data_IF_103220485210
#
_entry.id   IF_103220485210
#
_cell.length_a   1.000
_cell.length_b   1.000
_cell.length_c   1.000
_cell.angle_alpha   90.00
_cell.angle_beta   90.00
_cell.angle_gamma   90.00
#
_symmetry.space_group_name_H-M   'P 1'
#
loop_
_entity.id
_entity.type
_entity.pdbx_description
1 polymer ?
#
# COMPACT_ATOMS: atom_id res chain seq x y z
N UNK A 1 -8.24 52.48 -65.94
CA UNK A 1 -9.68 53.12 -65.59
C UNK A 1 -10.61 52.32 -65.03
N UNK A 2 -10.51 52.26 -63.29
CA UNK A 2 -10.30 53.66 -62.55
C UNK A 2 -10.21 52.05 -61.18
N UNK A 3 -9.25 52.46 -60.52
CA UNK A 3 -9.05 52.35 -59.29
C UNK A 3 -10.21 53.08 -58.46
N UNK A 4 -10.06 52.34 -56.91
CA UNK A 4 -9.84 52.40 -55.84
C UNK A 4 -11.20 52.88 -54.44
N UNK A 5 -11.19 51.79 -53.42
CA UNK A 5 -11.28 52.57 -52.20
C UNK A 5 -12.42 51.57 -51.49
N UNK A 6 -11.45 51.03 -50.24
CA UNK A 6 -11.80 50.77 -48.87
C UNK A 6 -12.67 50.07 -48.20
N UNK A 7 -12.51 48.93 -47.28
CA UNK A 7 -12.48 49.05 -45.42
C UNK A 7 -14.04 49.48 -45.45
N UNK A 8 -14.31 48.01 -44.68
CA UNK A 8 -14.89 47.81 -43.26
C UNK A 8 -14.62 46.24 -42.72
N UNK A 9 -13.87 45.98 -42.04
CA UNK A 9 -13.91 46.02 -40.93
C UNK A 9 -14.38 45.29 -39.88
N UNK A 10 -13.98 44.35 -39.35
CA UNK A 10 -13.69 43.68 -38.25
C UNK A 10 -15.07 42.63 -37.01
N UNK A 11 -14.31 41.65 -36.66
CA UNK A 11 -14.86 41.21 -35.38
C UNK A 11 -16.09 39.96 -35.17
N UNK A 12 -15.68 38.73 -34.77
CA UNK A 12 -16.79 38.05 -33.86
C UNK A 12 -17.07 36.48 -34.52
N UNK A 13 -16.36 35.57 -34.20
CA UNK A 13 -16.43 34.39 -33.23
C UNK A 13 -15.01 33.87 -33.61
N UNK A 14 -13.68 33.81 -33.31
CA UNK A 14 -13.21 33.21 -32.54
C UNK A 14 -13.31 32.83 -31.21
N UNK A 15 -14.32 31.79 -31.12
CA UNK A 15 -14.70 31.18 -30.13
C UNK A 15 -13.44 30.10 -30.03
N UNK A 16 -12.40 30.15 -29.24
CA UNK A 16 -11.53 29.30 -28.71
C UNK A 16 -12.42 27.99 -28.53
N UNK A 17 -12.67 26.87 -29.39
CA UNK A 17 -12.87 25.63 -29.19
C UNK A 17 -11.50 25.22 -28.47
N UNK A 18 -11.46 25.49 -27.23
CA UNK A 18 -10.10 24.96 -26.47
C UNK A 18 -10.63 23.80 -26.24
N UNK A 19 -10.66 22.69 -27.29
CA UNK A 19 -10.17 21.44 -26.68
C UNK A 19 -10.74 20.74 -25.43
N UNK A 20 -11.94 20.36 -26.03
CA UNK A 20 -12.56 19.19 -24.63
C UNK A 20 -12.59 18.01 -24.35
N UNK A 21 -10.91 18.14 -24.60
CA UNK A 21 -9.94 16.79 -24.19
C UNK A 21 -8.99 17.11 -22.85
N UNK A 22 -9.14 18.30 -22.27
CA UNK A 22 -8.43 18.27 -21.08
C UNK A 22 -9.63 17.74 -19.93
N UNK A 23 -10.16 16.66 -19.38
CA UNK A 23 -11.18 15.76 -18.13
C UNK A 23 -10.85 16.82 -17.26
N UNK A 24 -11.48 17.85 -17.05
CA UNK A 24 -11.19 18.65 -15.32
C UNK A 24 -10.76 20.12 -15.75
N UNK A 25 -11.96 21.03 -14.54
CA UNK A 25 -11.93 22.34 -14.66
C UNK A 25 -11.74 22.55 -13.36
N UNK A 26 -10.97 23.51 -12.87
CA UNK A 26 -9.92 23.93 -12.04
C UNK A 26 -11.11 24.77 -11.34
N UNK A 27 -11.31 25.12 -10.00
CA UNK A 27 -12.27 26.19 -9.60
C UNK A 27 -11.51 27.29 -9.38
N UNK A 28 -12.25 28.08 -9.77
CA UNK A 28 -11.88 29.81 -9.96
C UNK A 28 -10.57 30.27 -9.39
N UNK A 29 -10.11 29.54 -8.19
CA UNK A 29 -8.85 30.39 -7.27
C UNK A 29 -7.67 28.82 -7.31
N UNK A 30 -7.90 28.01 -8.07
CA UNK A 30 -6.79 27.31 -7.84
C UNK A 30 -5.48 27.94 -8.65
N UNK A 31 -4.33 27.83 -8.31
CA UNK A 31 -2.75 29.09 -9.04
C UNK A 31 -2.21 27.60 -9.01
N UNK A 32 -1.30 26.90 -10.22
CA UNK A 32 -0.65 26.00 -10.21
C UNK A 32 1.02 26.69 -10.64
N UNK A 33 1.53 26.24 -9.12
CA UNK A 33 2.85 27.05 -9.03
C UNK A 33 3.95 26.52 -9.83
N UNK A 34 3.34 25.10 -10.58
CA UNK A 34 4.70 24.26 -11.20
C UNK A 34 4.58 25.05 -12.79
N UNK A 35 3.70 25.88 -12.85
CA UNK A 35 3.42 26.85 -14.16
C UNK A 35 4.36 28.22 -14.37
N UNK A 36 5.30 28.45 -12.93
CA UNK A 36 5.58 29.93 -12.52
C UNK A 36 7.21 29.15 -12.51
N UNK A 37 8.19 29.38 -13.25
CA UNK A 37 9.78 28.48 -13.22
C UNK A 37 10.67 29.51 -12.16
N UNK A 38 10.18 30.83 -11.88
CA UNK A 38 10.87 31.41 -11.37
C UNK A 38 10.57 31.57 -9.48
N UNK A 39 9.46 30.48 -8.97
CA UNK A 39 8.79 29.76 -7.77
C UNK A 39 9.60 28.62 -7.61
N UNK A 40 10.87 28.02 -6.92
CA UNK A 40 10.97 27.32 -6.27
C UNK A 40 10.83 26.87 -4.96
N UNK A 41 10.53 25.23 -4.71
CA UNK A 41 10.05 25.14 -3.64
C UNK A 41 11.63 24.98 -2.64
N UNK A 42 11.65 26.10 -1.22
CA UNK A 42 12.64 25.65 -0.28
C UNK A 42 12.17 24.74 0.58
N UNK A 43 11.47 25.21 1.33
CA UNK A 43 10.54 24.12 2.33
C UNK A 43 8.95 24.04 2.38
N UNK A 44 8.45 23.01 3.13
CA UNK A 44 7.34 22.75 2.63
C UNK A 44 6.83 21.98 4.22
N UNK A 45 5.94 22.64 5.12
CA UNK A 45 6.02 22.30 6.55
C UNK A 45 4.19 21.76 6.30
N UNK A 46 3.76 21.54 8.22
CA UNK A 46 2.25 21.07 8.14
C UNK A 46 0.81 22.64 7.67
N UNK A 47 2.09 23.63 7.88
CA UNK A 47 1.56 24.98 8.18
C UNK A 47 1.78 26.16 7.00
N UNK A 48 3.19 25.79 6.67
CA UNK A 48 3.69 26.80 6.12
C UNK A 48 4.49 26.46 4.80
N UNK A 49 4.08 26.62 3.66
CA UNK A 49 5.02 26.66 2.27
C UNK A 49 5.79 27.72 2.06
N UNK A 50 6.93 27.63 1.44
CA UNK A 50 8.05 28.47 1.17
C UNK A 50 8.64 28.36 -0.38
N UNK A 51 8.80 29.22 -0.71
CA UNK A 51 9.49 29.55 -2.31
C UNK A 51 11.00 30.44 -2.64
N UNK A 52 11.60 30.36 -3.12
CA UNK A 52 13.04 31.28 -3.62
C UNK A 52 12.53 31.74 -4.59
N UNK A 53 12.19 33.05 -4.84
CA UNK A 53 11.52 33.66 -6.13
C UNK A 53 12.28 34.61 -6.74
N UNK A 54 13.85 34.75 -6.63
CA UNK A 54 14.83 35.98 -7.19
C UNK A 54 13.86 37.39 -7.03
N UNK A 55 13.13 38.17 -5.88
CA UNK A 55 12.11 39.20 -5.89
C UNK A 55 11.41 39.11 -6.52
N UNK A 56 10.90 38.05 -7.61
CA UNK A 56 9.29 38.14 -8.18
C UNK A 56 8.22 37.79 -6.88
N UNK A 57 7.64 38.87 -7.61
CA UNK A 57 5.88 38.93 -6.16
C UNK A 57 5.03 37.66 -6.54
N UNK A 58 4.16 37.00 -5.22
CA UNK A 58 3.69 35.82 -5.57
C UNK A 58 2.45 35.99 -6.74
N UNK A 59 1.91 35.36 -7.09
CA UNK A 59 0.77 35.13 -8.32
C UNK A 59 0.17 34.81 -7.58
N UNK A 60 0.08 34.44 -6.17
CA UNK A 60 -1.01 34.54 -5.73
C UNK A 60 -1.55 34.87 -4.49
N UNK A 61 -2.54 35.19 -4.19
CA UNK A 61 -3.38 35.99 -2.90
C UNK A 61 -3.78 35.21 -1.53
N UNK A 62 -4.55 35.70 -0.65
CA UNK A 62 -4.48 35.41 0.56
C UNK A 62 -6.23 34.47 0.00
N UNK A 63 -6.82 33.61 -0.20
CA UNK A 63 -7.71 33.10 -0.03
C UNK A 63 -7.72 31.83 -1.39
N UNK A 64 -6.48 32.05 -1.96
CA UNK A 64 -6.40 30.86 -3.23
C UNK A 64 -5.51 29.76 -3.21
N UNK A 65 -6.18 28.74 -3.68
CA UNK A 65 -5.45 27.04 -3.48
C UNK A 65 -4.39 27.25 -4.13
N UNK A 66 -3.09 27.11 -3.48
CA UNK A 66 -1.77 26.84 -4.11
C UNK A 66 -1.34 25.16 -4.32
N UNK A 67 -1.42 24.48 -5.92
CA UNK A 67 -1.03 23.63 -6.16
C UNK A 67 0.96 23.27 -6.80
N UNK A 68 1.32 22.39 -6.24
CA UNK A 68 2.68 21.85 -7.20
C UNK A 68 3.30 20.27 -6.83
N UNK A 69 3.94 20.52 -7.33
CA UNK A 69 4.87 19.00 -7.57
C UNK A 69 5.97 18.92 -6.39
N UNK A 70 6.96 20.32 -5.96
CA UNK A 70 7.90 20.20 -5.16
C UNK A 70 6.95 19.60 -3.66
N UNK A 71 8.73 18.98 -3.50
CA UNK A 71 8.77 17.73 -2.15
C UNK A 71 7.45 17.00 -1.89
N UNK A 72 7.14 16.17 -2.56
CA UNK A 72 5.81 15.42 -2.36
C UNK A 72 4.99 15.68 -2.98
N UNK A 73 4.62 17.42 -3.10
CA UNK A 73 3.39 18.00 -4.00
C UNK A 73 2.94 18.30 -2.28
N UNK A 74 1.77 19.34 -2.55
CA UNK A 74 0.79 20.36 -1.96
C UNK A 74 -0.11 20.71 -2.50
N UNK A 75 -1.30 20.29 -2.13
CA UNK A 75 -2.55 21.73 -2.37
C UNK A 75 -3.07 22.18 -0.80
N UNK A 76 -3.20 23.34 -1.40
CA UNK A 76 -3.03 24.25 0.24
C UNK A 76 -3.94 25.52 0.75
N UNK A 77 -4.45 26.20 1.00
CA UNK A 77 -4.77 27.31 0.94
C UNK A 77 -4.52 28.37 1.71
N UNK A 78 -3.90 29.38 0.83
CA UNK A 78 -3.28 30.09 1.31
C UNK A 78 -3.90 31.54 2.70
N UNK A 79 -3.52 31.25 3.52
CA UNK A 79 -4.16 32.12 4.68
C UNK A 79 -3.46 33.47 4.84
N UNK A 80 -2.23 33.53 5.22
CA UNK A 80 -1.51 34.77 5.03
C UNK A 80 -0.01 34.51 4.05
N UNK A 81 0.69 36.11 3.52
CA UNK A 81 1.56 35.87 2.51
C UNK A 81 2.76 36.69 3.05
N UNK A 82 4.14 36.32 3.62
CA UNK A 82 5.26 37.39 4.00
C UNK A 82 6.24 37.26 2.51
N UNK A 83 6.61 38.13 2.51
CA UNK A 83 7.55 38.41 0.95
C UNK A 83 8.71 39.27 1.57
N UNK A 84 10.18 38.38 1.63
CA UNK A 84 11.20 39.27 2.25
C UNK A 84 12.28 38.52 1.02
N UNK A 85 13.20 39.70 0.80
CA UNK A 85 14.44 39.48 0.39
C UNK A 85 14.72 37.75 -0.84
N UNK A 86 13.37 38.11 -1.94
CA UNK A 86 13.64 37.02 -3.02
C UNK A 86 13.40 35.51 -2.13
N UNK A 87 12.14 35.62 -0.83
CA UNK A 87 11.62 34.43 -0.92
C UNK A 87 10.11 34.91 -0.63
N UNK A 88 9.33 34.05 -0.80
CA UNK A 88 8.06 34.15 -0.77
C UNK A 88 7.56 32.76 0.39
N UNK A 89 6.96 33.47 1.63
CA UNK A 89 6.61 32.04 2.35
C UNK A 89 4.83 33.07 2.59
N UNK A 90 4.11 31.66 2.50
CA UNK A 90 2.55 31.42 2.57
C UNK A 90 2.42 30.61 3.87
N UNK A 91 1.60 31.26 4.67
CA UNK A 91 0.48 30.19 5.86
C UNK A 91 -0.32 29.72 4.85
N UNK A 92 -0.29 28.27 5.75
CA UNK A 92 -2.02 27.64 4.64
C UNK A 92 -2.22 26.56 5.63
N UNK A 93 -3.39 26.52 4.66
CA UNK A 93 -4.54 25.41 5.51
C UNK A 93 -4.47 24.46 4.46
N UNK A 94 -5.08 23.10 5.04
CA UNK A 94 -5.49 21.82 4.22
C UNK A 94 -6.51 22.47 3.23
N UNK A 95 -6.57 21.27 2.26
CA UNK A 95 -8.08 21.92 1.40
C UNK A 95 -8.28 20.97 0.53
N UNK A 96 -9.59 20.45 0.33
CA UNK A 96 -9.53 19.29 -0.72
C UNK A 96 -9.35 19.18 -1.81
N UNK A 97 -9.41 18.19 -2.75
CA UNK A 97 -9.55 17.86 -3.94
C UNK A 97 -11.09 18.32 -4.82
N UNK A 98 -11.73 18.16 -3.82
CA UNK A 98 -13.13 18.76 -4.27
C UNK A 98 -13.47 19.95 -3.99
N UNK A 99 -12.72 20.89 -3.38
CA UNK A 99 -12.81 22.28 -3.47
C UNK A 99 -11.92 22.82 -4.44
N UNK A 100 -10.56 22.50 -4.93
CA UNK A 100 -9.58 22.84 -5.90
C UNK A 100 -10.05 22.35 -7.58
N UNK A 101 -11.06 21.10 -7.59
CA UNK A 101 -11.44 20.64 -9.25
C UNK A 101 -12.89 20.48 -9.07
N UNK A 102 -13.27 21.65 -9.84
CA UNK A 102 -14.85 21.99 -9.90
C UNK A 102 -15.52 20.68 -10.35
N UNK A 103 -15.01 19.97 -11.60
CA UNK A 103 -15.68 19.20 -12.64
C UNK A 103 -14.35 18.40 -13.17
N UNK A 104 -14.16 17.04 -12.54
CA UNK A 104 -13.21 16.23 -13.49
C UNK A 104 -13.11 14.42 -13.10
N UNK A 105 -12.32 13.83 -13.92
CA UNK A 105 -11.95 12.81 -13.55
C UNK A 105 -10.37 12.60 -12.85
N UNK A 106 -10.33 12.02 -12.06
CA UNK A 106 -8.46 11.08 -12.02
C UNK A 106 -8.50 9.92 -12.47
N UNK A 107 -8.09 9.40 -13.33
CA UNK A 107 -7.70 7.88 -13.62
C UNK A 107 -6.60 7.81 -13.37
N UNK A 108 -5.88 7.24 -12.21
CA UNK A 108 -4.42 6.60 -11.44
C UNK A 108 -4.42 5.32 -11.49
N UNK A 109 -3.32 5.00 -12.65
CA UNK A 109 -2.78 3.38 -13.05
C UNK A 109 -1.09 3.50 -12.16
N UNK A 110 -0.65 2.97 -11.45
CA UNK A 110 0.59 2.93 -10.89
C UNK A 110 1.20 1.21 -10.41
N UNK A 111 1.73 0.49 -11.58
CA UNK A 111 2.62 -0.58 -11.41
C UNK A 111 3.75 -0.26 -11.15
N UNK A 112 4.18 -1.38 -10.16
CA UNK A 112 5.54 -1.44 -9.87
C UNK A 112 6.21 -2.52 -11.03
N UNK A 113 7.43 -1.82 -10.93
CA UNK A 113 8.36 -2.16 -12.24
C UNK A 113 10.21 -3.12 -11.06
N UNK A 114 10.59 -3.89 -11.93
CA UNK A 114 11.60 -4.47 -11.31
C UNK A 114 12.55 -3.12 -10.89
N UNK A 115 12.63 -1.86 -11.49
CA UNK A 115 13.56 -0.58 -11.51
C UNK A 115 13.16 -0.12 -9.89
N UNK A 116 11.82 -0.40 -9.84
CA UNK A 116 11.50 0.34 -8.26
C UNK A 116 11.74 -0.48 -7.25
N UNK A 117 11.92 -2.19 -7.56
CA UNK A 117 12.49 -2.68 -6.38
C UNK A 117 14.36 -2.69 -6.14
N UNK A 118 14.12 -2.47 -7.18
CA UNK A 118 16.08 -2.65 -7.32
C UNK A 118 16.69 -1.15 -6.42
N UNK A 119 15.84 0.30 -6.72
CA UNK A 119 15.85 1.44 -6.23
C UNK A 119 16.09 1.22 -4.68
N UNK A 120 15.01 0.45 -4.36
CA UNK A 120 14.92 0.31 -2.83
C UNK A 120 15.33 -0.78 -2.08
N UNK A 121 16.50 -1.02 -2.80
CA UNK A 121 17.96 -2.52 -2.10
C UNK A 121 16.93 -3.46 -2.09
N UNK A 122 15.93 -3.85 -2.76
CA UNK A 122 15.40 -5.46 -2.23
C UNK A 122 16.70 -6.32 -2.64
N UNK A 123 16.43 -7.49 -2.26
CA UNK A 123 17.11 -8.15 -2.57
C UNK A 123 16.59 -9.25 -3.81
N UNK A 124 17.05 -9.41 -5.13
CA UNK A 124 15.86 -10.02 -5.93
C UNK A 124 16.80 -11.31 -6.41
N UNK A 125 16.44 -12.51 -6.65
CA UNK A 125 16.80 -13.73 -6.65
C UNK A 125 17.38 -13.66 -8.40
N UNK A 126 16.75 -12.44 -9.17
CA UNK A 126 17.41 -12.86 -11.00
C UNK A 126 17.15 -11.21 -10.94
N UNK A 127 18.27 -11.22 -12.22
CA UNK A 127 18.14 -10.05 -13.04
C UNK A 127 16.91 -9.39 -13.61
N UNK A 128 15.74 -9.87 -14.02
CA UNK A 128 14.78 -9.25 -14.70
C UNK A 128 12.93 -10.01 -14.29
N UNK A 129 13.48 -10.42 -13.25
CA UNK A 129 12.06 -10.86 -12.36
C UNK A 129 11.92 -10.19 -11.06
N UNK A 130 10.55 -9.68 -10.09
CA UNK A 130 10.08 -9.07 -8.88
C UNK A 130 10.56 -10.77 -8.30
N UNK A 131 11.23 -11.32 -7.93
CA UNK A 131 11.21 -12.29 -7.01
C UNK A 131 12.10 -12.11 -5.88
N UNK A 132 11.63 -12.12 -5.02
CA UNK A 132 12.79 -11.39 -3.50
C UNK A 132 13.02 -12.92 -2.95
N UNK A 133 14.35 -12.61 -3.15
CA UNK A 133 14.45 -14.06 -2.56
C UNK A 133 15.11 -13.86 -0.62
N UNK A 134 14.19 -14.82 -0.14
CA UNK A 134 13.72 -14.71 1.24
C UNK A 134 14.87 -15.98 1.93
N UNK A 135 15.74 -16.49 1.41
CA UNK A 135 16.28 -17.85 2.36
C UNK A 135 17.43 -17.29 3.01
N UNK A 136 17.35 -17.85 4.47
CA UNK A 136 18.25 -18.07 5.20
C UNK A 136 18.09 -16.51 6.24
N UNK A 137 16.42 -15.97 6.16
CA UNK A 137 16.42 -14.53 6.65
C UNK A 137 15.83 -15.13 8.28
N UNK A 138 16.75 -14.74 9.29
CA UNK A 138 15.82 -14.80 10.95
C UNK A 138 14.74 -13.53 11.36
N UNK A 139 13.62 -13.81 11.51
CA UNK A 139 12.83 -13.20 11.64
C UNK A 139 12.26 -12.78 12.72
N UNK A 140 12.57 -13.75 14.22
CA UNK A 140 13.24 -13.56 15.34
C UNK A 140 13.88 -14.30 16.23
N UNK A 141 14.54 -13.30 16.62
CA UNK A 141 15.63 -14.72 17.88
C UNK A 141 15.62 -13.87 19.28
N UNK A 142 14.98 -14.69 20.10
CA UNK A 142 14.84 -14.26 21.12
C UNK A 142 14.33 -14.91 22.62
N UNK A 143 15.14 -15.13 23.65
CA UNK A 143 14.66 -16.11 25.00
C UNK A 143 14.65 -17.60 24.67
N UNK A 144 15.65 -17.93 23.87
CA UNK A 144 15.75 -19.76 23.14
C UNK A 144 14.97 -20.05 21.97
N UNK A 145 14.01 -18.89 21.96
CA UNK A 145 13.59 -19.23 20.38
C UNK A 145 13.60 -18.34 19.09
N UNK A 146 13.89 -19.17 17.99
CA UNK A 146 14.52 -18.99 16.61
C UNK A 146 13.37 -19.10 15.84
N UNK A 147 12.89 -18.37 15.30
CA UNK A 147 12.20 -18.11 13.72
C UNK A 147 12.94 -18.05 12.49
N UNK A 148 13.04 -18.43 11.25
CA UNK A 148 13.73 -18.19 10.05
C UNK A 148 13.17 -18.86 9.24
N UNK A 149 13.44 -18.51 7.89
CA UNK A 149 13.03 -18.78 6.69
C UNK A 149 14.28 -19.53 6.00
N UNK A 150 13.94 -20.70 5.80
CA UNK A 150 15.49 -22.07 6.00
C UNK A 150 15.58 -21.78 4.42
N UNK A 151 14.53 -21.62 3.64
CA UNK A 151 14.09 -21.26 2.04
C UNK A 151 13.10 -20.56 1.97
N UNK A 152 13.35 -19.65 0.32
CA UNK A 152 11.63 -18.84 0.38
C UNK A 152 12.10 -18.16 -0.53
N UNK A 153 11.19 -17.56 -1.63
CA UNK A 153 10.81 -17.14 -2.95
C UNK A 153 9.38 -16.04 -2.68
N UNK A 154 9.63 -14.92 -2.84
CA UNK A 154 8.19 -14.08 -3.44
C UNK A 154 8.53 -13.28 -4.76
N UNK A 155 7.55 -13.71 -5.50
CA UNK A 155 7.16 -13.60 -6.71
C UNK A 155 6.09 -12.06 -6.51
N UNK A 156 6.08 -10.63 -6.31
CA UNK A 156 4.58 -9.85 -6.94
C UNK A 156 4.74 -9.21 -7.81
N UNK A 157 3.05 -9.11 -8.27
CA UNK A 157 3.10 -7.88 -9.87
C UNK A 157 1.81 -7.09 -9.30
N UNK A 158 1.86 -5.99 -8.06
CA UNK A 158 1.02 -5.21 -7.88
C UNK A 158 0.81 -4.14 -8.94
N UNK A 159 -0.54 -3.96 -9.03
CA UNK A 159 -0.86 -2.65 -10.14
C UNK A 159 -1.98 -1.87 -8.92
N UNK A 160 -1.57 -0.55 -8.81
CA UNK A 160 -2.69 0.34 -7.97
C UNK A 160 -3.41 1.16 -8.78
N UNK A 161 -5.17 0.86 -8.56
CA UNK A 161 -5.96 1.71 -9.39
C UNK A 161 -6.48 2.64 -8.58
N UNK A 162 -6.49 3.76 -9.29
CA UNK A 162 -7.34 4.74 -8.22
C UNK A 162 -8.24 5.76 -9.24
N UNK A 163 -9.24 5.80 -9.51
CA UNK A 163 -10.18 6.11 -10.29
C UNK A 163 -11.33 7.23 -9.29
N UNK A 164 -11.47 8.69 -9.33
CA UNK A 164 -12.43 9.43 -8.77
C UNK A 164 -12.76 10.60 -9.87
N UNK A 165 -14.29 10.81 -9.88
CA UNK A 165 -14.98 11.86 -10.40
C UNK A 165 -15.35 12.44 -9.56
N UNK A 166 -15.16 14.20 -9.86
CA UNK A 166 -15.77 15.31 -8.94
C UNK A 166 -16.67 16.22 -9.86
N UNK A 167 -17.72 16.53 -9.53
CA UNK A 167 -18.56 17.21 -9.95
C UNK A 167 -19.67 18.06 -9.29
N UNK A 168 -19.71 19.78 -9.60
CA UNK A 168 -19.93 20.46 -8.56
C UNK A 168 -19.46 20.62 -7.34
N UNK A 169 -18.09 20.84 -7.36
CA UNK A 169 -17.29 20.72 -6.24
C UNK A 169 -17.12 19.51 -5.17
N UNK A 170 -17.65 18.50 -5.49
CA UNK A 170 -17.59 17.56 -4.71
C UNK A 170 -17.25 16.02 -5.51
N UNK A 171 -16.86 15.09 -4.53
CA UNK A 171 -16.55 13.83 -4.72
C UNK A 171 -17.92 13.03 -5.19
N UNK A 172 -18.07 12.82 -6.20
CA UNK A 172 -19.30 12.06 -6.39
C UNK A 172 -18.86 10.35 -7.08
N UNK A 173 -17.77 9.75 -7.00
CA UNK A 173 -17.63 8.29 -6.70
C UNK A 173 -15.97 8.36 -6.90
N UNK A 174 -15.61 7.27 -6.12
CA UNK A 174 -14.31 6.67 -6.01
C UNK A 174 -14.24 5.23 -5.56
N UNK A 175 -13.32 4.82 -7.02
CA UNK A 175 -13.22 3.11 -6.61
C UNK A 175 -11.57 3.22 -6.17
N UNK A 176 -10.75 2.37 -5.41
CA UNK A 176 -9.53 2.07 -5.51
C UNK A 176 -9.49 0.74 -5.53
N UNK A 177 -8.38 0.71 -6.16
CA UNK A 177 -8.02 -0.60 -6.21
C UNK A 177 -6.75 -1.02 -6.51
N UNK A 178 -6.10 -2.37 -5.51
CA UNK A 178 -5.12 -3.16 -5.61
C UNK A 178 -5.01 -4.62 -5.89
N UNK A 179 -4.87 -4.88 -7.54
CA UNK A 179 -4.68 -6.29 -8.09
C UNK A 179 -3.59 -6.77 -8.49
N UNK A 180 -3.03 -8.42 -8.33
CA UNK A 180 -2.21 -8.85 -8.81
C UNK A 180 -1.38 -10.26 -8.51
N UNK A 181 -0.69 -10.52 -9.22
CA UNK A 181 -0.41 -12.33 -9.49
C UNK A 181 0.69 -12.05 -8.30
N UNK A 182 0.45 -13.07 -6.84
CA UNK A 182 1.38 -13.52 -5.88
C UNK A 182 1.62 -15.02 -5.95
N UNK A 183 3.23 -15.13 -5.93
CA UNK A 183 3.16 -16.43 -6.16
C UNK A 183 4.36 -16.45 -4.82
N UNK A 184 4.31 -17.05 -4.04
CA UNK A 184 5.18 -17.19 -2.74
C UNK A 184 4.87 -18.80 -2.45
N UNK A 185 6.62 -19.28 -2.34
CA UNK A 185 7.59 -20.63 -2.05
C UNK A 185 8.01 -20.33 -0.48
N UNK A 186 8.10 -20.97 0.47
CA UNK A 186 7.95 -20.44 1.77
C UNK A 186 8.64 -21.96 2.71
N UNK A 187 9.44 -22.42 3.40
CA UNK A 187 10.00 -23.34 4.11
C UNK A 187 10.29 -22.00 5.67
N UNK A 188 9.76 -22.42 6.64
CA UNK A 188 9.70 -21.80 8.02
C UNK A 188 10.62 -22.70 9.23
N UNK A 189 11.24 -22.48 9.37
CA UNK A 189 11.75 -23.50 10.63
C UNK A 189 12.17 -22.83 12.12
N UNK A 190 10.97 -23.16 12.72
CA UNK A 190 11.14 -22.51 14.38
C UNK A 190 12.02 -24.11 15.21
N UNK A 191 12.47 -22.85 15.78
CA UNK A 191 13.49 -23.45 17.09
C UNK A 191 13.07 -22.85 18.21
N UNK A 192 13.03 -23.98 19.16
CA UNK A 192 12.91 -23.50 20.44
C UNK A 192 13.52 -24.40 21.81
N UNK A 193 14.03 -24.17 22.26
CA UNK A 193 14.77 -24.44 23.61
C UNK A 193 14.50 -24.45 25.18
N UNK A 194 13.51 -23.24 25.29
CA UNK A 194 12.89 -23.05 26.10
C UNK A 194 11.31 -22.75 25.90
N UNK A 195 10.87 -22.52 27.51
CA UNK A 195 9.49 -21.86 26.93
C UNK A 195 9.73 -20.29 26.76
N UNK A 196 8.22 -19.64 26.43
CA UNK A 196 8.19 -18.00 26.37
C UNK A 196 6.81 -18.18 27.72
N UNK A 197 7.46 -17.44 28.63
CA UNK A 197 6.32 -17.22 29.09
C UNK A 197 5.39 -15.92 29.29
N UNK A 198 5.14 -15.59 28.10
CA UNK A 198 4.51 -14.29 27.41
C UNK A 198 3.95 -14.77 26.20
N UNK A 199 2.91 -14.55 25.28
CA UNK A 199 2.63 -14.55 24.27
C UNK A 199 3.41 -13.75 23.34
N UNK A 200 4.36 -14.69 22.30
CA UNK A 200 5.14 -13.38 21.02
C UNK A 200 3.79 -13.05 20.38
N UNK A 201 4.05 -11.75 20.03
CA UNK A 201 3.52 -11.05 18.95
C UNK A 201 4.67 -10.10 18.14
N UNK A 202 5.31 -10.54 17.34
CA UNK A 202 6.41 -9.92 16.92
C UNK A 202 6.08 -9.21 15.22
N UNK A 203 6.54 -8.23 14.89
CA UNK A 203 6.43 -8.31 13.22
C UNK A 203 7.95 -7.50 12.75
N UNK A 204 8.55 -7.89 12.01
CA UNK A 204 10.07 -6.93 11.30
C UNK A 204 9.29 -7.08 9.54
N UNK A 205 10.24 -6.13 8.97
CA UNK A 205 10.29 -5.51 7.71
C UNK A 205 11.78 -6.58 7.43
N UNK A 206 11.74 -7.46 6.23
CA UNK A 206 12.40 -8.33 6.27
C UNK A 206 13.38 -7.42 4.96
N UNK A 207 12.39 -6.87 4.23
CA UNK A 207 13.13 -6.18 2.99
C UNK A 207 12.62 -4.53 3.11
N UNK A 208 13.63 -4.05 2.62
CA UNK A 208 12.88 -2.22 2.85
C UNK A 208 11.53 -1.86 1.87
N UNK A 209 10.78 -1.33 2.54
CA UNK A 209 9.51 -1.10 1.87
C UNK A 209 9.81 -0.18 0.39
N UNK A 210 8.97 -0.28 -0.66
CA UNK A 210 9.51 -0.42 -1.89
C UNK A 210 8.26 1.39 -2.48
N UNK A 211 8.76 2.30 -2.69
CA UNK A 211 8.15 3.44 -2.85
C UNK A 211 8.39 4.40 -4.08
N UNK A 212 7.21 4.32 -4.90
CA UNK A 212 6.94 4.93 -5.93
C UNK A 212 5.96 6.55 -6.14
N UNK A 213 7.23 7.48 -6.38
CA UNK A 213 6.34 8.76 -6.50
C UNK A 213 5.76 8.79 -7.73
N UNK A 214 4.24 9.39 -7.98
CA UNK A 214 3.64 9.41 -9.32
C UNK A 214 3.14 11.27 -9.29
N UNK A 215 2.50 11.32 -10.41
CA UNK A 215 1.68 12.73 -10.52
C UNK A 215 0.79 12.57 -11.28
N UNK A 216 -0.64 12.60 -11.14
CA UNK A 216 -1.43 12.41 -12.38
C UNK A 216 -2.21 14.07 -12.54
N UNK A 217 -2.58 14.14 -13.47
CA UNK A 217 -3.77 15.44 -13.69
C UNK A 217 -5.15 15.22 -13.52
N UNK A 218 -5.85 16.16 -13.12
CA UNK A 218 -7.57 16.69 -13.53
C UNK A 218 -7.61 18.11 -14.29
N UNK A 219 -7.39 17.37 -15.32
CA UNK A 219 -7.30 18.95 -15.74
C UNK A 219 -5.76 19.79 -15.59
N UNK A 220 -5.25 20.72 -15.06
CA UNK A 220 -4.86 21.75 -14.68
C UNK A 220 -3.75 21.18 -13.44
N UNK A 221 -4.58 20.79 -12.57
CA UNK A 221 -4.32 20.65 -11.57
C UNK A 221 -3.53 18.74 -11.27
N UNK A 222 -2.19 19.13 -10.41
CA UNK A 222 -1.57 18.06 -11.01
C UNK A 222 -1.98 17.15 -9.31
N UNK A 223 -2.14 15.56 -9.53
CA UNK A 223 -2.23 15.04 -8.46
C UNK A 223 -0.93 14.26 -7.88
N UNK A 224 -0.22 14.67 -6.78
CA UNK A 224 0.39 14.08 -6.70
C UNK A 224 0.63 13.26 -5.58
N UNK A 225 1.50 12.12 -5.21
CA UNK A 225 1.50 11.22 -4.41
C UNK A 225 2.32 10.22 -4.48
N UNK A 226 2.41 8.91 -3.66
CA UNK A 226 3.54 8.03 -3.40
C UNK A 226 2.76 6.59 -3.38
N UNK A 227 3.05 5.93 -4.07
CA UNK A 227 2.56 4.30 -3.82
C UNK A 227 3.35 3.48 -3.13
N UNK A 228 3.10 3.11 -2.02
CA UNK A 228 3.96 2.08 -1.15
C UNK A 228 4.01 0.51 -1.50
N UNK A 229 4.93 -0.32 -1.17
CA UNK A 229 4.52 -1.76 -1.11
C UNK A 229 5.77 -2.01 0.20
N UNK A 230 4.85 -2.80 1.46
CA UNK A 230 6.00 -3.05 2.55
C UNK A 230 5.31 -4.89 2.10
N UNK A 231 6.29 -5.57 2.92
CA UNK A 231 6.10 -6.80 3.27
C UNK A 231 7.17 -7.24 4.54
N UNK A 232 6.06 -7.02 5.47
CA UNK A 232 6.27 -7.46 6.70
C UNK A 232 6.24 -8.93 7.17
N UNK A 233 7.03 -9.66 7.92
CA UNK A 233 6.75 -10.89 8.33
C UNK A 233 6.45 -10.66 10.05
N UNK A 234 5.66 -11.65 10.51
CA UNK A 234 5.15 -11.55 11.34
C UNK A 234 5.08 -13.20 12.20
N UNK A 235 4.90 -13.15 13.75
CA UNK A 235 4.96 -14.77 13.96
C UNK A 235 4.17 -13.96 15.68
N UNK A 236 2.98 -15.23 15.90
CA UNK A 236 2.39 -14.78 17.18
C UNK A 236 2.27 -16.14 17.56
N UNK A 237 1.84 -16.06 19.00
CA UNK A 237 1.39 -17.61 19.22
C UNK A 237 2.64 -17.65 20.97
N UNK A 238 2.20 -19.05 21.50
CA UNK A 238 2.66 -19.86 22.15
C UNK A 238 3.14 -21.05 22.57
N UNK A 239 4.67 -20.75 22.81
CA UNK A 239 5.42 -21.90 23.09
C UNK A 239 5.91 -22.69 24.89
N UNK A 240 5.36 -23.34 25.22
CA UNK A 240 5.43 -23.81 26.10
C UNK A 240 6.49 -25.36 26.70
N UNK A 241 7.06 -25.04 25.80
CA UNK A 241 8.64 -25.87 25.99
C UNK A 241 9.59 -25.93 24.56
N UNK A 242 10.21 -27.37 24.82
CA UNK A 242 11.11 -27.39 23.38
C UNK A 242 10.21 -27.73 21.75
N UNK A 243 10.66 -27.52 20.80
CA UNK A 243 9.99 -27.34 19.82
C UNK A 243 10.74 -27.24 18.38
N UNK A 244 11.14 -28.07 17.57
CA UNK A 244 11.94 -27.84 16.27
C UNK A 244 10.29 -28.13 15.18
N UNK A 245 10.03 -27.26 14.41
CA UNK A 245 9.29 -27.26 13.66
C UNK A 245 10.04 -26.83 11.91
N UNK A 246 9.94 -27.79 11.25
CA UNK A 246 10.61 -26.96 9.89
C UNK A 246 9.41 -27.38 9.10
N UNK A 247 8.56 -26.40 8.38
CA UNK A 247 7.75 -27.20 7.02
C UNK A 247 7.29 -25.96 6.23
N UNK A 248 6.59 -25.91 5.29
CA UNK A 248 6.66 -25.09 4.46
C UNK A 248 4.90 -25.43 3.23
N UNK A 249 5.06 -24.15 2.30
CA UNK A 249 4.26 -24.27 1.22
C UNK A 249 4.83 -23.40 0.05
N UNK A 250 4.18 -23.99 -1.11
CA UNK A 250 3.82 -23.03 -2.29
C UNK A 250 3.14 -22.50 -2.31
N UNK A 251 2.52 -21.06 -2.80
CA UNK A 251 1.58 -21.06 -3.50
C UNK A 251 1.43 -20.12 -4.72
N UNK A 252 -0.12 -20.52 -5.35
CA UNK A 252 0.26 -19.26 -6.65
C UNK A 252 -1.36 -18.53 -6.77
N UNK A 253 -1.45 -17.35 -6.40
CA UNK A 253 -2.81 -16.49 -6.39
C UNK A 253 -3.01 -14.94 -6.92
N UNK A 254 -4.33 -14.79 -7.80
CA UNK A 254 -4.32 -13.64 -7.80
C UNK A 254 -5.27 -13.03 -6.83
N UNK A 255 -4.94 -11.64 -6.35
CA UNK A 255 -5.17 -10.79 -5.79
C UNK A 255 -6.17 -9.82 -5.98
N UNK A 256 -6.82 -9.36 -5.46
CA UNK A 256 -7.80 -7.81 -5.78
C UNK A 256 -8.24 -7.51 -4.64
N UNK A 257 -8.22 -6.22 -3.86
CA UNK A 257 -8.42 -5.64 -3.13
C UNK A 257 -8.43 -4.45 -3.76
N UNK A 258 -10.27 -3.83 -3.17
CA UNK A 258 -10.42 -3.01 -2.89
C UNK A 258 -11.94 -2.56 -3.00
N UNK A 259 -12.82 -1.50 -3.25
CA UNK A 259 -13.81 -0.66 -2.85
C UNK A 259 -14.36 0.34 -3.42
N UNK A 260 -15.31 0.56 -3.65
CA UNK A 260 -15.96 1.80 -4.47
C UNK A 260 -17.18 2.36 -3.62
N UNK A 261 -17.03 3.67 -3.71
CA UNK A 261 -18.22 5.07 -3.15
C UNK A 261 -18.86 5.54 -4.89
N UNK A 262 -19.94 5.14 -4.33
CA UNK A 262 -21.40 5.53 -5.40
C UNK A 262 -21.95 6.16 -5.00
N UNK A 263 -22.37 7.38 -4.77
CA UNK A 263 -23.44 8.47 -4.17
C UNK A 263 -23.66 8.02 -2.62
N UNK A 264 -22.31 7.93 -2.15
CA UNK A 264 -22.01 7.89 -0.74
C UNK A 264 -21.98 6.33 0.08
N UNK A 265 -22.62 5.48 -0.82
CA UNK A 265 -22.60 4.20 -0.66
C UNK A 265 -21.08 3.22 -0.80
N UNK A 266 -20.74 2.82 -0.21
CA UNK A 266 -19.41 1.54 -0.34
C UNK A 266 -19.75 0.54 -0.64
N UNK A 267 -19.08 -0.39 -1.55
CA UNK A 267 -19.30 -1.63 -2.14
C UNK A 267 -17.77 -2.18 -1.91
N UNK A 268 -17.71 -3.30 -1.65
CA UNK A 268 -16.23 -4.31 -1.21
C UNK A 268 -16.15 -4.43 -3.10
N UNK A 269 -15.16 -4.47 -3.35
CA UNK A 269 -14.55 -5.01 -4.62
C UNK A 269 -13.24 -5.76 -4.12
N UNK A 270 -13.50 -6.52 -3.06
CA UNK A 270 -12.05 -7.60 -3.08
C UNK A 270 -12.48 -8.73 -3.40
N UNK A 271 -11.65 -9.21 -3.93
CA UNK A 271 -11.96 -11.05 -4.06
C UNK A 271 -10.36 -11.63 -4.48
N UNK A 272 -10.41 -12.81 -3.67
CA UNK A 272 -9.18 -13.92 -4.11
C UNK A 272 -9.75 -14.41 -4.89
N UNK A 273 -8.53 -15.17 -5.56
CA UNK A 273 -8.31 -16.16 -6.56
C UNK A 273 -8.52 -17.51 -5.87
N UNK A 274 -8.92 -18.73 -6.31
CA UNK A 274 -8.23 -19.48 -6.18
C UNK A 274 -6.94 -20.37 -6.04
N UNK A 275 -6.16 -20.22 -4.96
CA UNK A 275 -5.25 -20.71 -4.86
C UNK A 275 -4.66 -22.04 -5.52
N UNK A 276 -3.44 -22.11 -5.39
CA UNK A 276 -3.05 -23.24 -6.02
C UNK A 276 -2.02 -23.21 -4.54
N UNK A 277 -2.30 -24.42 -3.98
CA UNK A 277 -1.46 -24.58 -2.85
C UNK A 277 -0.90 -25.83 -2.66
N UNK A 278 0.57 -25.89 -2.44
CA UNK A 278 0.73 -27.37 -2.06
C UNK A 278 2.10 -27.35 -0.89
N UNK A 279 1.70 -28.00 0.11
CA UNK A 279 1.87 -28.18 1.53
C UNK A 279 3.39 -28.60 1.13
N UNK A 280 4.74 -28.41 1.51
CA UNK A 280 5.89 -29.08 1.69
C UNK A 280 5.84 -30.21 2.98
N UNK A 281 6.66 -30.93 2.35
CA UNK A 281 6.90 -31.89 4.06
C UNK A 281 7.19 -31.08 5.39
N UNK A 282 6.75 -31.93 6.52
CA UNK A 282 6.35 -31.16 7.65
C UNK A 282 8.36 -32.19 8.46
N UNK A 283 8.76 -31.44 8.86
CA UNK A 283 9.74 -32.28 10.00
C UNK A 283 9.70 -31.84 11.65
N UNK A 284 8.94 -32.44 12.20
CA UNK A 284 8.45 -31.86 13.81
C UNK A 284 9.37 -32.29 15.30
N UNK A 285 9.92 -31.89 16.09
CA UNK A 285 10.00 -32.65 17.26
C UNK A 285 9.47 -31.55 18.38
N UNK A 286 8.42 -32.03 18.99
CA UNK A 286 8.03 -31.52 20.41
C UNK A 286 8.05 -32.14 21.33
N UNK A 287 8.30 -31.36 22.39
CA UNK A 287 8.35 -32.36 24.20
C UNK A 287 7.09 -31.54 24.81
N UNK A 288 6.07 -30.64 24.23
CA UNK A 288 5.19 -29.98 25.11
C UNK A 288 4.25 -29.37 24.03
N UNK A 289 2.92 -28.46 24.27
CA UNK A 289 1.92 -28.13 23.65
C UNK A 289 2.65 -26.56 22.93
N UNK A 290 2.11 -26.09 22.17
CA UNK A 290 2.84 -25.30 20.89
C UNK A 290 1.47 -24.48 19.92
N UNK A 291 1.73 -23.10 19.85
CA UNK A 291 0.26 -22.66 19.40
C UNK A 291 0.87 -21.63 18.54
N UNK A 292 1.43 -21.86 16.95
CA UNK A 292 2.21 -20.37 16.54
C UNK A 292 1.83 -20.37 14.91
N UNK A 293 1.51 -19.29 14.86
CA UNK A 293 1.25 -18.68 13.67
C UNK A 293 2.20 -17.45 13.01
N UNK A 294 2.79 -18.07 11.98
CA UNK A 294 3.61 -17.41 10.96
C UNK A 294 2.96 -16.72 9.86
N UNK A 295 3.22 -15.19 9.63
CA UNK A 295 2.76 -14.84 8.59
C UNK A 295 3.48 -14.00 7.63
N UNK A 296 3.19 -13.94 6.23
CA UNK A 296 4.02 -12.43 5.39
C UNK A 296 2.93 -11.69 4.99
N UNK A 297 2.87 -10.51 5.59
CA UNK A 297 1.52 -9.00 5.26
C UNK A 297 2.14 -8.38 4.11
N UNK A 298 1.76 -8.51 2.94
CA UNK A 298 2.02 -7.81 1.75
C UNK A 298 0.97 -6.57 2.20
N UNK A 299 1.71 -5.43 2.11
CA UNK A 299 1.24 -4.30 2.16
C UNK A 299 1.14 -3.11 1.60
N UNK A 300 0.23 -2.68 0.55
CA UNK A 300 0.59 -1.82 -0.87
C UNK A 300 -0.69 -0.71 -0.28
N UNK A 301 -0.03 0.13 -0.46
CA UNK A 301 -0.39 1.77 -0.09
C UNK A 301 -0.89 2.82 -0.79
N UNK A 302 -1.13 4.12 -1.17
CA UNK A 302 -0.87 5.30 -1.74
C UNK A 302 -1.32 6.17 -0.92
N UNK A 303 -0.34 6.85 -0.76
CA UNK A 303 -0.18 8.33 -0.08
C UNK A 303 -0.64 9.22 -0.89
N UNK A 304 -1.85 10.41 -0.99
CA UNK A 304 -1.49 11.20 -1.82
C UNK A 304 -1.07 13.23 -1.04
N UNK A 305 -0.47 13.62 -1.34
CA UNK A 305 -0.18 15.21 -1.24
C UNK A 305 -0.33 14.99 0.69
N UNK A 306 0.89 14.23 1.17
CA UNK A 306 1.17 13.34 2.13
C UNK A 306 -0.01 13.49 3.55
N UNK A 307 -1.44 13.70 2.93
CA UNK A 307 -2.86 14.29 3.57
C UNK A 307 -3.63 12.52 3.44
N UNK A 308 -3.72 11.86 2.61
CA UNK A 308 -4.05 10.57 2.76
C UNK A 308 -3.61 9.54 2.50
N UNK A 309 -4.18 8.22 3.32
CA UNK A 309 -3.70 6.97 2.68
C UNK A 309 -4.64 6.31 2.69
N UNK A 310 -4.86 5.56 1.75
CA UNK A 310 -5.14 4.33 1.18
C UNK A 310 -4.45 3.09 1.45
N UNK A 311 -4.36 2.28 2.45
CA UNK A 311 -3.66 0.95 2.24
C UNK A 311 -4.74 -0.31 2.45
N UNK A 312 -4.62 -1.36 1.66
CA UNK A 312 -4.51 -2.41 1.97
C UNK A 312 -3.37 -3.91 1.86
N UNK A 313 -4.11 -4.97 2.67
CA UNK A 313 -3.04 -6.17 2.73
C UNK A 313 -3.82 -7.14 2.82
N UNK A 314 -2.76 -8.46 2.48
CA UNK A 314 -3.18 -9.75 2.38
C UNK A 314 -1.99 -10.25 2.99
N UNK A 315 -2.27 -11.28 3.72
CA UNK A 315 -1.66 -11.58 4.47
C UNK A 315 -1.96 -13.06 4.57
N UNK A 316 -1.14 -13.90 3.75
CA UNK A 316 -1.28 -15.59 3.85
C UNK A 316 -0.40 -15.75 5.12
N UNK A 317 -1.27 -16.96 6.23
CA UNK A 317 -0.15 -17.63 7.58
C UNK A 317 -0.08 -18.97 7.40
N UNK A 318 0.66 -19.31 8.19
CA UNK A 318 0.62 -20.62 8.74
C UNK A 318 0.06 -20.83 10.00
N UNK A 319 -0.66 -21.77 10.39
CA UNK A 319 -0.69 -21.49 11.99
C UNK A 319 -0.60 -23.43 12.23
N UNK A 320 -0.06 -23.45 12.81
CA UNK A 320 0.45 -25.05 13.89
C UNK A 320 0.22 -24.95 15.27
N UNK A 321 -0.84 -25.60 15.83
CA UNK A 321 -1.30 -25.99 17.16
C UNK A 321 -1.05 -27.58 17.13
N UNK A 322 -0.53 -27.70 18.17
CA UNK A 322 -0.04 -28.94 18.97
C UNK A 322 -0.36 -28.82 20.28
N UNK A 323 -1.27 -29.62 20.67
CA UNK A 323 -1.54 -29.85 21.91
C UNK A 323 -1.13 -31.64 22.21
N UNK A 324 -0.54 -31.90 23.52
CA UNK A 324 0.37 -32.85 24.17
C UNK A 324 -1.07 -33.56 25.50
N UNK A 325 -1.19 -31.92 25.60
CA UNK A 325 -2.38 -32.58 27.35
C UNK A 325 -3.60 -31.43 27.13
N UNK A 326 -5.04 -32.33 27.20
CA UNK A 326 -4.96 -33.39 27.40
C UNK A 326 -4.87 -34.77 26.28
N UNK A 327 -4.59 -35.37 27.08
CA UNK A 327 -4.67 -36.69 25.87
C UNK A 327 -6.38 -36.90 24.98
N UNK A 328 -6.26 -37.41 24.05
CA UNK A 328 -4.90 -37.56 22.87
C UNK A 328 -3.79 -36.74 22.83
N UNK A 329 -2.55 -36.58 21.84
CA UNK A 329 -2.03 -35.44 21.39
C UNK A 329 -2.55 -35.15 20.00
N UNK A 330 -2.55 -33.98 19.90
CA UNK A 330 -3.26 -33.71 18.75
C UNK A 330 -2.53 -32.81 18.39
N UNK A 331 -2.29 -32.98 16.71
CA UNK A 331 -1.35 -31.59 15.98
C UNK A 331 -2.54 -31.12 14.76
N UNK A 332 -2.24 -30.16 14.85
CA UNK A 332 -3.00 -29.37 13.45
C UNK A 332 -1.67 -28.44 12.77
N UNK A 333 -1.51 -28.63 11.18
CA UNK A 333 -0.99 -27.36 10.69
C UNK A 333 -2.08 -26.99 9.23
N UNK A 334 -1.98 -25.82 9.51
CA UNK A 334 -3.09 -24.77 8.52
C UNK A 334 -2.35 -23.77 7.96
N UNK A 335 -3.13 -23.79 6.63
CA UNK A 335 -2.96 -22.54 6.03
C UNK A 335 -3.89 -21.68 5.76
N UNK A 336 -3.81 -20.16 5.92
CA UNK A 336 -5.12 -19.48 5.55
C UNK A 336 -4.28 -17.79 4.77
N UNK A 337 -5.29 -17.19 4.31
CA UNK A 337 -5.40 -16.04 4.26
C UNK A 337 -6.15 -15.02 4.71
N UNK A 338 -5.42 -14.07 5.32
CA UNK A 338 -6.31 -12.89 5.67
C UNK A 338 -6.19 -11.44 4.93
N UNK A 339 -6.86 -10.65 4.79
CA UNK A 339 -6.78 -9.33 4.21
C UNK A 339 -7.76 -7.95 4.69
N UNK A 340 -6.93 -7.18 4.81
CA UNK A 340 -7.73 -5.94 4.94
C UNK A 340 -7.63 -4.44 4.12
N UNK A 341 -8.49 -3.34 4.60
CA UNK A 341 -8.33 -2.39 3.84
C UNK A 341 -8.77 -1.07 4.96
N UNK A 342 -7.37 -0.13 4.85
CA UNK A 342 -7.77 1.04 5.56
C UNK A 342 -8.00 2.29 4.50
N UNK A 343 -8.13 2.84 4.89
CA UNK A 343 -8.59 4.61 4.45
C UNK A 343 -8.28 5.77 5.55
N UNK A 344 -8.12 6.28 4.69
CA UNK A 344 -8.19 7.89 5.23
C UNK A 344 -7.70 8.73 4.45
N UNK A 345 -9.46 9.48 3.84
CA UNK A 345 -9.85 9.72 2.49
C UNK A 345 -9.65 11.02 2.69
N UNK A 346 -9.48 12.15 3.57
CA UNK A 346 -9.42 13.90 4.02
C UNK A 346 -9.47 14.29 2.76
N UNK A 347 -8.38 14.48 1.69
CA UNK A 347 -8.20 15.06 0.37
C UNK A 347 -9.35 15.12 -0.78
N UNK A 348 -10.07 13.94 -0.13
CA UNK A 348 -11.41 13.62 -1.26
C UNK A 348 -12.95 14.62 -0.53
N UNK A 349 -12.43 14.83 0.17
CA UNK A 349 -13.99 15.36 0.99
C UNK A 349 -14.71 14.77 1.66
N UNK A 350 -14.27 13.87 2.03
CA UNK A 350 -14.65 12.50 2.60
C UNK A 350 -13.61 12.06 4.19
N UNK A 351 -15.10 12.61 5.08
CA UNK A 351 -14.27 12.58 6.37
C UNK A 351 -14.93 11.28 7.19
N UNK A 352 -14.45 10.59 6.36
CA UNK A 352 -14.36 8.76 7.09
C UNK A 352 -12.83 9.04 7.94
N UNK A 353 -13.48 8.79 8.60
CA UNK A 353 -11.92 9.17 10.28
C UNK A 353 -11.98 7.50 10.48
N UNK A 354 -10.37 7.29 10.05
CA UNK A 354 -10.19 5.72 10.21
C UNK A 354 -11.15 3.96 9.67
N UNK A 355 -11.44 4.01 8.83
CA UNK A 355 -12.33 2.54 8.42
C UNK A 355 -11.32 1.69 8.35
N UNK A 356 -11.07 0.65 9.02
CA UNK A 356 -10.03 -0.40 8.96
C UNK A 356 -11.51 -1.44 8.53
N UNK A 357 -11.62 -2.44 7.72
CA UNK A 357 -12.21 -3.47 7.44
C UNK A 357 -11.41 -4.85 7.59
N UNK A 358 -11.67 -5.89 8.32
CA UNK A 358 -10.79 -6.90 8.15
C UNK A 358 -11.72 -8.16 7.49
N UNK A 359 -11.31 -8.60 6.60
CA UNK A 359 -11.61 -10.06 5.38
C UNK A 359 -10.83 -11.42 5.94
N UNK A 360 -11.25 -12.11 6.98
CA UNK A 360 -11.32 -13.27 7.49
C UNK A 360 -11.00 -14.23 6.11
N UNK A 361 -10.23 -14.51 5.43
CA UNK A 361 -10.07 -15.62 4.18
C UNK A 361 -10.41 -16.66 4.54
N UNK A 362 -9.86 -17.19 3.45
CA UNK A 362 -10.12 -18.98 3.81
C UNK A 362 -9.08 -19.55 4.24
N UNK A 363 -9.42 -20.51 4.97
CA UNK A 363 -8.66 -21.44 5.96
C UNK A 363 -8.88 -23.04 5.17
N UNK A 364 -7.30 -23.48 5.33
CA UNK A 364 -7.15 -24.78 5.11
C UNK A 364 -6.46 -25.66 5.82
N UNK A 365 -6.94 -26.83 6.19
CA UNK A 365 -6.28 -27.71 7.26
C UNK A 365 -5.33 -28.18 6.55
N UNK A 366 -4.02 -28.28 6.66
CA UNK A 366 -2.99 -28.93 5.77
C UNK A 366 -2.84 -30.41 6.18
N UNK A 367 -2.57 -30.37 7.85
CA UNK A 367 -2.38 -31.97 8.42
C UNK A 367 -3.32 -32.30 9.19
N UNK A 368 -3.61 -32.84 9.58
CA UNK A 368 -4.27 -33.38 11.22
C UNK A 368 -3.49 -34.80 11.87
N UNK A 369 -3.39 -34.60 12.83
CA UNK A 369 -3.05 -35.87 13.63
C UNK A 369 -3.29 -36.49 14.80
N UNK A 370 -3.59 -37.41 15.33
CA UNK A 370 -4.23 -37.58 16.57
C UNK A 370 -3.27 -39.05 16.87
N UNK A 371 -2.73 -38.42 17.81
CA UNK A 371 -2.39 -39.90 18.81
C UNK A 371 -2.59 -40.55 19.76
N UNK A 372 -2.95 -42.07 19.55
CA UNK A 372 -3.78 -42.68 21.00
C UNK A 372 -2.05 -43.05 21.79
N UNK A 373 -2.94 -43.28 22.56
CA UNK A 373 -2.38 -43.45 24.52
C UNK A 373 -0.89 -44.15 25.17
N UNK A 374 -0.12 -44.93 23.73
CA UNK A 374 0.46 -45.13 24.23
C UNK A 374 2.32 -45.12 23.30
N UNK A 375 2.59 -43.96 23.17
CA UNK A 375 3.56 -43.44 22.16
C UNK A 375 4.78 -42.44 23.11
N UNK A 376 6.08 -42.61 22.60
CA UNK A 376 6.92 -41.60 23.87
C UNK A 376 6.81 -40.03 23.47
N UNK A 377 7.15 -39.53 24.86
CA UNK A 377 7.34 -38.37 24.94
C UNK A 377 8.21 -37.56 24.40
N UNK A 378 9.08 -37.78 22.97
CA UNK A 378 9.37 -37.34 22.14
C UNK A 378 9.51 -38.11 20.56
N UNK A 379 9.01 -37.72 19.72
CA UNK A 379 8.79 -37.56 17.90
C UNK A 379 9.56 -37.12 17.25
N UNK A 380 10.01 -37.82 16.13
CA UNK A 380 10.53 -36.73 14.80
C UNK A 380 9.90 -38.03 13.66
N UNK A 381 9.20 -37.46 12.85
CA UNK A 381 8.72 -37.47 11.49
C UNK A 381 9.22 -36.65 10.40
N UNK A 382 9.28 -37.62 9.52
CA UNK A 382 9.28 -36.70 8.20
C UNK A 382 8.42 -37.67 7.17
N UNK A 383 7.45 -36.71 6.99
CA UNK A 383 6.72 -37.06 5.08
C UNK A 383 7.01 -37.18 4.35
N UNK A 384 6.75 -38.17 3.44
CA UNK A 384 7.35 -38.03 2.23
C UNK A 384 6.23 -37.49 1.26
N UNK A 385 7.11 -36.49 0.32
CA UNK A 385 6.55 -36.31 -0.48
C UNK A 385 5.02 -36.45 -1.49
N UNK A 386 4.25 -35.65 -1.45
CA UNK A 386 2.57 -36.59 -1.88
C UNK A 386 2.67 -35.95 -3.37
#
# INVERSE_FOLDING_TARGET
MSKSVWLRLVLSVAVVVCSLSLTGCPSKEVIVLDNFPEFSLEQLWDDCVSFLTGNVKAPFEVGDIIVGTGGGGFLRRVVAINQRSGKVTADTEFVSLAEAVAAGTLDAKVAFTHDDFVKSGVPLSKASDMTIDLSGIVLYSKDGVTVSISSGSLTIRPTLTLNAVFNNNQLSSLKALTEGDVTLDLNLRVQATGQLDDEISWETNVIPPITKPFVFYIGPVPVVGTASLSIPFGIAGRLTGTASVESGFDTTTHIKLGAQMEGKKWTNLSSFGTPETNAHPIVVSFSSSAGVDVYCKVKAGLNLYGASDLTGYVQPYLAADANFVPSPFTFVLGAGINGGLGYQLGIFDINLIDKNWFFPGPYWELYRYTLPYDVPTTFTFAWPEL
#
